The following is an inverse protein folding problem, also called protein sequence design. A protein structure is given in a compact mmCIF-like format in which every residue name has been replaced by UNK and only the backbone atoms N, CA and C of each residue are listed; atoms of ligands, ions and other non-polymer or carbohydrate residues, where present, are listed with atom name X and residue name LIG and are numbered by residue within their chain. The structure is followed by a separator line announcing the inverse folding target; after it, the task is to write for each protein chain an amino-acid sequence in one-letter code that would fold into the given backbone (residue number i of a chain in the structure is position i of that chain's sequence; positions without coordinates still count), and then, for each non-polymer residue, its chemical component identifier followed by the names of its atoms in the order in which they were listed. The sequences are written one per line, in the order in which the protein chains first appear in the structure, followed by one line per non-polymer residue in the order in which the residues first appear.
data_IF_209353505738
#
_entry.id   IF_209353505738
#
_cell.length_a   1.000
_cell.length_b   1.000
_cell.length_c   1.000
_cell.angle_alpha   90.00
_cell.angle_beta   90.00
_cell.angle_gamma   90.00
#
_symmetry.space_group_name_H-M   'P 1'
#
loop_
_entity.id
_entity.type
_entity.pdbx_description
1 polymer ?
#
# COMPACT_ATOMS: atom_id res chain seq x y z
N UNK A 1 -23.07 5.03 -8.72
CA UNK A 1 -22.07 3.83 -8.43
C UNK A 1 -20.74 3.75 -9.25
N UNK A 2 -19.46 4.52 -9.41
CA UNK A 2 -18.57 4.71 -10.06
C UNK A 2 -17.64 3.76 -9.01
N UNK A 3 -17.44 2.02 -9.66
CA UNK A 3 -16.53 1.05 -9.29
C UNK A 3 -15.42 1.21 -9.81
N UNK A 4 -14.76 2.11 -9.37
CA UNK A 4 -13.14 2.16 -10.02
C UNK A 4 -12.30 1.51 -9.25
N UNK A 5 -12.25 0.40 -9.95
CA UNK A 5 -11.20 -0.67 -9.29
C UNK A 5 -9.74 -0.73 -9.66
N UNK A 6 -8.63 -0.31 -9.22
CA UNK A 6 -7.57 -0.37 -10.24
C UNK A 6 -6.47 -1.16 -9.38
N UNK A 7 -6.12 -1.78 -10.50
CA UNK A 7 -5.07 -3.43 -10.10
C UNK A 7 -3.68 -2.79 -10.63
N UNK A 8 -2.47 -2.97 -10.03
CA UNK A 8 -1.37 -2.70 -10.54
C UNK A 8 -0.18 -3.37 -10.73
N UNK A 9 0.64 -4.02 -11.63
CA UNK A 9 1.27 -4.99 -11.06
C UNK A 9 3.27 -4.07 -11.35
N UNK A 10 3.99 -4.23 -10.25
CA UNK A 10 5.38 -3.49 -10.66
C UNK A 10 6.28 -4.54 -10.11
N UNK A 11 7.70 -4.59 -11.08
CA UNK A 11 9.05 -5.45 -11.01
C UNK A 11 9.94 -4.37 -11.28
N UNK A 12 10.75 -3.95 -10.37
CA UNK A 12 12.10 -3.24 -10.69
C UNK A 12 12.99 -3.00 -9.71
N UNK A 13 14.14 -3.06 -9.70
CA UNK A 13 15.35 -2.85 -8.72
C UNK A 13 14.94 -1.58 -7.87
N UNK A 14 14.56 -0.68 -8.41
CA UNK A 14 14.09 0.74 -6.96
C UNK A 14 12.49 1.14 -7.44
N UNK A 15 11.75 0.72 -6.31
CA UNK A 15 10.67 1.59 -6.59
C UNK A 15 10.01 2.72 -5.47
N UNK A 16 9.91 4.13 -6.55
CA UNK A 16 9.07 5.33 -5.65
C UNK A 16 7.95 5.19 -6.12
N UNK A 17 6.86 5.26 -5.35
CA UNK A 17 5.52 5.47 -5.85
C UNK A 17 4.82 6.48 -4.59
N UNK A 18 4.07 7.48 -5.04
CA UNK A 18 3.04 8.60 -4.40
C UNK A 18 2.03 8.37 -5.11
N UNK A 19 0.78 7.97 -4.46
CA UNK A 19 -0.93 7.95 -4.52
C UNK A 19 -1.60 8.49 -3.17
N UNK A 20 -2.85 8.72 -4.32
CA UNK A 20 -4.02 9.60 -3.42
C UNK A 20 -5.14 9.57 -4.28
N UNK A 21 -6.22 8.89 -3.74
CA UNK A 21 -7.21 8.12 -3.89
C UNK A 21 -7.87 8.63 -3.13
N UNK A 22 -9.18 8.63 -3.63
CA UNK A 22 -10.95 9.15 -3.05
C UNK A 22 -11.87 8.07 -3.24
N UNK A 23 -12.91 7.23 -2.85
CA UNK A 23 -13.62 6.27 -3.22
C UNK A 23 -13.41 5.38 -4.07
N UNK A 24 -12.54 4.17 -3.92
CA UNK A 24 -11.85 3.07 -4.76
C UNK A 24 -11.48 1.64 -4.13
N UNK A 25 -11.41 1.18 -4.86
CA UNK A 25 -10.85 -0.55 -4.61
C UNK A 25 -9.37 -0.19 -5.34
N UNK A 26 -8.50 -0.43 -4.08
CA UNK A 26 -7.18 -0.64 -5.06
C UNK A 26 -6.57 -2.15 -4.91
N UNK A 27 -5.53 -2.42 -5.78
CA UNK A 27 -5.57 -4.12 -5.46
C UNK A 27 -3.71 -3.80 -6.23
N UNK A 28 -2.29 -4.12 -5.75
CA UNK A 28 -1.44 -3.99 -5.75
C UNK A 28 -0.08 -4.63 -5.35
N UNK A 29 0.50 -5.46 -6.63
CA UNK A 29 1.82 -6.37 -6.42
C UNK A 29 2.95 -5.24 -6.39
N UNK A 30 4.07 -5.73 -5.55
CA UNK A 30 5.68 -5.22 -5.74
C UNK A 30 6.21 -5.66 -5.84
N UNK A 31 7.39 -6.41 -6.51
CA UNK A 31 8.79 -6.47 -6.28
C UNK A 31 9.77 -6.01 -6.73
N UNK A 32 10.59 -5.57 -5.72
CA UNK A 32 11.77 -4.60 -5.30
C UNK A 32 13.07 -4.58 -4.40
N UNK A 33 14.22 -4.69 -5.19
CA UNK A 33 15.15 -4.81 -3.94
C UNK A 33 14.82 -3.65 -2.99
N UNK A 34 14.78 -2.52 -3.40
CA UNK A 34 14.36 -1.05 -2.64
C UNK A 34 12.99 -0.16 -3.26
N UNK A 35 12.19 -0.43 -1.72
CA UNK A 35 10.74 0.01 -2.08
C UNK A 35 10.82 1.49 -0.92
N UNK A 36 10.34 2.72 -1.74
CA UNK A 36 9.78 4.06 -1.12
C UNK A 36 8.34 4.44 -1.46
N UNK A 37 7.41 4.66 -0.44
CA UNK A 37 6.02 4.66 -1.06
C UNK A 37 5.19 5.39 -0.11
N UNK A 38 4.41 6.07 -0.58
CA UNK A 38 3.36 7.32 0.00
C UNK A 38 2.63 7.56 -0.47
N UNK A 39 1.45 6.65 0.45
CA UNK A 39 -0.03 6.72 -0.15
C UNK A 39 -1.27 7.82 0.58
N UNK A 40 -2.09 8.61 0.55
CA UNK A 40 -3.06 8.92 1.12
C UNK A 40 -4.59 8.20 0.34
N UNK A 41 -5.55 8.20 1.46
CA UNK A 41 -6.71 7.12 0.97
C UNK A 41 -7.70 8.07 1.94
N UNK A 42 -9.16 7.66 1.39
CA UNK A 42 -10.40 8.40 1.96
C UNK A 42 -11.43 7.43 0.88
N UNK A 43 -11.56 6.92 1.65
CA UNK A 43 -13.06 5.75 1.85
C UNK A 43 -13.34 4.74 0.81
N UNK A 44 -12.41 4.08 1.30
CA UNK A 44 -11.53 2.95 0.15
C UNK A 44 -10.89 1.89 0.81
N UNK A 45 -10.75 0.71 -0.46
CA UNK A 45 -10.42 -0.90 0.28
C UNK A 45 -9.16 -1.01 -0.46
N UNK A 46 -7.97 -0.76 0.08
CA UNK A 46 -6.26 -1.05 -0.13
C UNK A 46 -5.93 -2.62 0.18
N UNK A 47 -5.69 -3.83 -0.74
CA UNK A 47 -4.61 -4.42 -0.75
C UNK A 47 -3.38 -4.36 -1.45
N UNK A 48 -2.36 -4.65 -0.64
CA UNK A 48 -1.08 -5.10 -0.92
C UNK A 48 -0.43 -5.98 -1.06
N UNK A 49 0.48 -6.37 -1.87
CA UNK A 49 1.72 -7.38 -1.93
C UNK A 49 2.53 -6.94 -1.96
N UNK A 50 3.70 -6.75 -1.40
CA UNK A 50 5.19 -6.55 -0.85
C UNK A 50 6.06 -7.27 -1.04
N UNK A 51 6.91 -7.41 -2.04
CA UNK A 51 8.17 -8.65 -2.23
C UNK A 51 9.68 -7.45 -2.26
N UNK A 52 10.19 -7.54 -1.28
CA UNK A 52 11.93 -6.08 -1.19
C UNK A 52 12.33 -6.57 0.28
N UNK A 53 13.48 -6.38 -0.40
CA UNK A 53 14.91 -6.20 1.24
C UNK A 53 14.52 -5.23 1.76
N UNK A 54 14.60 -3.91 1.13
CA UNK A 54 14.36 -2.99 2.07
C UNK A 54 12.56 -2.04 1.57
N UNK A 55 11.74 -1.66 2.42
CA UNK A 55 10.90 -0.76 2.15
C UNK A 55 10.57 0.19 3.68
N UNK A 56 10.22 1.57 2.76
CA UNK A 56 9.74 2.64 3.52
C UNK A 56 8.72 3.14 2.85
N UNK A 57 7.36 2.94 4.02
CA UNK A 57 6.17 3.44 3.57
C UNK A 57 5.91 4.33 4.31
N UNK A 58 5.04 5.20 4.12
CA UNK A 58 4.10 6.14 4.61
C UNK A 58 2.71 6.26 4.07
N UNK A 59 1.47 5.62 4.99
CA UNK A 59 0.21 5.96 4.56
C UNK A 59 -0.74 6.56 5.58
N UNK A 60 -1.40 7.13 4.85
CA UNK A 60 -2.30 8.26 5.42
C UNK A 60 -4.04 8.00 4.86
N UNK A 61 -4.68 7.36 6.30
CA UNK A 61 -5.67 7.05 5.54
C UNK A 61 -7.19 7.58 6.23
N UNK A 62 -8.41 7.51 6.11
CA UNK A 62 -9.26 8.10 6.45
C UNK A 62 -10.96 7.08 5.94
N UNK A 63 -11.33 6.86 6.71
CA UNK A 63 -12.72 5.68 6.59
C UNK A 63 -12.22 4.39 5.53
N UNK A 64 -11.43 4.00 5.97
CA UNK A 64 -10.71 2.64 4.76
C UNK A 64 -10.55 1.35 5.22
N UNK A 65 -10.71 0.78 4.49
CA UNK A 65 -9.62 -0.97 4.82
C UNK A 65 -8.20 -0.83 3.85
N UNK A 66 -7.21 -1.63 4.74
CA UNK A 66 -5.89 -1.82 4.41
C UNK A 66 -6.11 -2.87 4.83
N UNK A 67 -5.47 -3.95 3.87
CA UNK A 67 -4.69 -5.12 3.75
C UNK A 67 -3.55 -5.67 3.33
N UNK A 68 -2.09 -5.88 3.62
CA UNK A 68 -1.06 -5.79 3.49
C UNK A 68 -0.34 -6.79 3.73
N UNK A 69 0.56 -7.78 2.70
CA UNK A 69 1.09 -8.30 2.92
C UNK A 69 2.80 -8.20 2.11
N UNK A 70 3.49 -8.31 2.92
CA UNK A 70 5.26 -8.38 3.34
C UNK A 70 6.15 -9.13 2.95
N UNK A 71 6.75 -9.05 2.35
CA UNK A 71 7.76 -10.04 2.40
C UNK A 71 8.75 -9.62 2.26
N UNK A 72 9.85 -8.76 3.36
CA UNK A 72 10.95 -7.86 3.05
C UNK A 72 11.66 -8.19 4.35
N UNK A 73 13.01 -8.09 4.55
CA UNK A 73 13.68 -8.44 5.22
C UNK A 73 14.13 -7.26 6.41
N UNK A 74 13.85 -5.95 5.51
CA UNK A 74 13.76 -4.45 6.42
C UNK A 74 12.70 -3.26 6.14
N UNK A 75 12.01 -3.46 6.68
CA UNK A 75 10.77 -2.40 6.90
C UNK A 75 10.52 -1.21 7.77
N UNK A 76 10.25 0.06 7.19
CA UNK A 76 10.02 0.76 7.90
C UNK A 76 8.69 1.61 7.63
N UNK A 77 7.53 1.22 8.64
CA UNK A 77 6.18 1.78 8.21
C UNK A 77 5.62 2.83 9.06
N UNK A 78 5.29 3.92 8.57
CA UNK A 78 4.66 5.21 9.35
C UNK A 78 3.39 5.00 8.92
N UNK A 79 2.07 4.84 9.27
CA UNK A 79 0.74 4.82 9.40
C UNK A 79 0.33 5.88 10.16
N UNK A 80 -1.02 6.44 9.36
CA UNK A 80 -2.12 7.55 10.27
C UNK A 80 -2.87 7.20 9.96
N UNK A 81 -4.14 6.97 10.74
CA UNK A 81 -5.71 6.54 10.08
C UNK A 81 -6.81 7.39 10.91
N UNK A 82 -8.12 7.13 10.67
CA UNK A 82 -9.14 7.69 11.05
C UNK A 82 -9.97 6.63 10.64
N UNK A 83 -10.82 6.49 11.58
CA UNK A 83 -11.88 5.29 11.46
C UNK A 83 -11.73 4.45 10.41
N UNK A 84 -10.50 3.39 10.34
CA UNK A 84 -9.95 2.89 9.32
C UNK A 84 -9.83 1.07 9.70
N UNK A 85 -9.53 0.24 9.07
CA UNK A 85 -9.38 -0.96 9.56
C UNK A 85 -7.89 -0.85 8.77
N UNK A 86 -6.88 -2.39 9.57
CA UNK A 86 -5.40 -2.18 8.95
C UNK A 86 -4.76 -3.74 9.59
N UNK A 87 -4.72 -4.46 8.62
CA UNK A 87 -4.74 -5.68 8.65
C UNK A 87 -3.07 -5.93 8.06
N UNK A 88 -2.13 -6.74 8.73
CA UNK A 88 -0.32 -6.59 7.84
C UNK A 88 -0.18 -7.78 8.37
N UNK A 89 -0.19 -8.53 7.22
CA UNK A 89 0.58 -9.57 6.87
C UNK A 89 2.21 -9.62 7.00
N UNK A 90 3.58 -10.54 7.96
CA UNK A 90 4.41 -10.02 6.80
C UNK A 90 4.94 -11.81 6.96
N UNK A 91 5.81 -12.36 5.70
CA UNK A 91 6.25 -13.11 5.79
C UNK A 91 8.00 -13.19 5.40
#
# INVERSE_FOLDING_TARGET
MFDNKFSRTTCSTRSKLKFTQTESQFSRTTCSTRSKLKFTQTESQFSRTTCSTRSKLKFKQTESQFSRTTCSTRSKLKFTQTESQFSRTTC
#
